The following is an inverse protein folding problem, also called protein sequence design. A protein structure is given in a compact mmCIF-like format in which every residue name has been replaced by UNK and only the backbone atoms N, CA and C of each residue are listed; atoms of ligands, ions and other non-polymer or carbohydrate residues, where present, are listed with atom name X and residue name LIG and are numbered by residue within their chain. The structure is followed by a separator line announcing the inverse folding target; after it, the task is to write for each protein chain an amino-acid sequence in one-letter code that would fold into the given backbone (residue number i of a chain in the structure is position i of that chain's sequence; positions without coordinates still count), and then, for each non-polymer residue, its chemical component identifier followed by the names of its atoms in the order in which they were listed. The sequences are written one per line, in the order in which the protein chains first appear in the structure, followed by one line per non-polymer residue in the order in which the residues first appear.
data_IF_189019020098
#
_entry.id   IF_189019020098
#
_cell.length_a   1.000
_cell.length_b   1.000
_cell.length_c   1.000
_cell.angle_alpha   90.00
_cell.angle_beta   90.00
_cell.angle_gamma   90.00
#
_symmetry.space_group_name_H-M   'P 1'
#
loop_
_entity.id
_entity.type
_entity.pdbx_description
1 polymer ?
#
# COMPACT_ATOMS: atom_id res chain seq x y z
N UNK A 1 18.29 37.46 30.06
CA UNK A 1 16.49 36.79 30.60
C UNK A 1 16.71 36.27 29.24
N UNK A 2 17.31 35.01 28.77
CA UNK A 2 17.07 34.45 27.84
C UNK A 2 16.14 33.96 28.18
N UNK A 3 14.92 34.30 26.92
CA UNK A 3 13.43 33.76 26.25
C UNK A 3 13.55 32.46 25.63
N UNK A 4 13.76 31.45 25.82
CA UNK A 4 13.45 30.32 24.83
C UNK A 4 12.02 30.37 24.12
N UNK A 5 12.20 30.22 23.00
CA UNK A 5 11.23 29.97 22.04
C UNK A 5 10.19 28.79 22.77
N UNK A 6 8.73 29.19 22.24
CA UNK A 6 7.99 28.58 22.55
C UNK A 6 8.30 27.20 21.72
N UNK A 7 7.66 25.67 23.23
CA UNK A 7 7.85 24.38 22.34
C UNK A 7 7.50 24.13 21.23
N UNK A 8 6.23 24.84 20.78
CA UNK A 8 5.23 24.57 19.27
C UNK A 8 6.28 24.35 18.01
N UNK A 9 7.62 24.60 18.02
CA UNK A 9 8.30 24.97 16.62
C UNK A 9 8.74 23.44 16.71
N UNK A 10 9.24 22.84 17.30
CA UNK A 10 9.84 21.50 17.61
C UNK A 10 9.16 20.23 16.81
N UNK A 11 7.71 20.23 17.71
CA UNK A 11 6.77 19.81 17.09
C UNK A 11 7.01 19.32 15.67
N UNK A 12 6.29 20.32 15.27
CA UNK A 12 6.54 20.65 13.36
C UNK A 12 7.08 19.82 12.60
N UNK A 13 8.55 20.38 13.33
CA UNK A 13 9.53 19.49 11.91
C UNK A 13 9.48 17.75 12.67
N UNK A 14 9.38 17.53 13.81
CA UNK A 14 9.38 15.91 13.82
C UNK A 14 7.98 15.30 12.84
N UNK A 15 7.16 15.70 13.18
CA UNK A 15 6.04 15.09 12.00
C UNK A 15 6.08 15.10 10.32
N UNK A 16 6.86 15.94 10.21
CA UNK A 16 7.33 16.27 8.62
C UNK A 16 8.64 15.89 8.20
N UNK A 17 9.21 15.20 9.36
CA UNK A 17 10.98 14.73 9.27
C UNK A 17 10.22 13.17 9.41
N UNK A 18 9.61 12.36 10.06
CA UNK A 18 8.92 11.49 10.38
C UNK A 18 8.52 10.77 8.94
N UNK A 19 7.53 11.64 8.16
CA UNK A 19 7.45 11.24 6.72
C UNK A 19 8.54 11.52 5.44
N UNK A 20 9.26 11.97 6.16
CA UNK A 20 10.24 11.83 5.11
C UNK A 20 11.65 11.23 5.22
N UNK A 21 11.73 10.24 6.32
CA UNK A 21 13.15 9.30 6.68
C UNK A 21 13.06 7.79 6.31
N UNK A 22 11.76 7.38 5.95
CA UNK A 22 11.46 6.17 5.45
C UNK A 22 11.12 5.62 3.88
N UNK A 23 11.11 4.78 3.58
CA UNK A 23 10.61 4.78 2.40
C UNK A 23 8.98 4.09 2.71
N UNK A 24 7.90 4.28 1.59
CA UNK A 24 7.02 4.04 2.10
C UNK A 24 6.45 3.28 0.95
N UNK A 25 4.97 2.81 1.22
CA UNK A 25 4.40 1.81 0.82
C UNK A 25 3.00 2.06 0.82
N UNK A 26 2.95 3.42 -0.09
CA UNK A 26 1.70 4.67 0.04
C UNK A 26 1.15 5.30 -1.49
N UNK A 27 -0.30 4.99 -1.62
CA UNK A 27 -0.47 5.83 -2.33
C UNK A 27 -0.60 7.11 -2.63
N UNK A 28 -0.49 7.66 -3.44
CA UNK A 28 -0.07 9.01 -3.36
C UNK A 28 -0.58 10.12 -3.36
N UNK A 29 -2.01 10.07 -3.14
CA UNK A 29 -3.16 10.88 -2.78
C UNK A 29 -3.29 10.79 -0.71
N UNK A 30 -3.02 9.80 -0.56
CA UNK A 30 -2.67 9.65 0.47
C UNK A 30 -1.50 10.50 1.72
N UNK A 31 -0.13 9.92 0.63
CA UNK A 31 1.18 10.64 1.61
C UNK A 31 0.69 11.96 1.32
N UNK A 32 -0.15 12.42 -0.09
CA UNK A 32 -0.18 14.35 0.46
C UNK A 32 -0.96 14.26 1.30
N UNK A 33 -2.31 13.68 2.09
CA UNK A 33 -2.74 13.76 2.80
C UNK A 33 -2.12 14.05 3.99
N UNK A 34 -1.38 12.87 4.14
CA UNK A 34 -0.24 12.81 6.02
C UNK A 34 0.43 14.07 5.85
N UNK A 35 0.94 14.44 4.45
CA UNK A 35 2.37 15.82 4.46
C UNK A 35 0.95 17.37 4.98
N UNK A 36 0.15 17.00 4.45
CA UNK A 36 -1.46 18.09 5.24
C UNK A 36 -1.14 18.48 6.18
N UNK A 37 -1.87 17.09 6.93
CA UNK A 37 -1.77 16.20 8.58
C UNK A 37 -1.16 16.88 9.30
N UNK A 38 0.44 16.68 8.74
CA UNK A 38 1.55 16.42 9.47
C UNK A 38 1.98 18.14 9.65
N UNK A 39 2.12 18.81 8.65
CA UNK A 39 1.73 20.37 9.07
C UNK A 39 1.25 21.28 9.56
N UNK A 40 -0.04 20.55 10.07
CA UNK A 40 -1.32 21.25 10.51
C UNK A 40 -1.24 20.88 12.47
N UNK A 41 -0.81 19.70 12.27
CA UNK A 41 -0.27 19.04 13.97
C UNK A 41 1.34 19.97 14.97
N UNK A 42 0.89 19.95 16.20
CA UNK A 42 1.45 20.72 16.89
C UNK A 42 2.18 19.75 17.98
N UNK A 43 1.13 18.70 18.25
CA UNK A 43 1.52 18.22 19.84
C UNK A 43 1.68 16.89 19.57
N UNK A 44 3.01 16.63 20.77
CA UNK A 44 3.83 15.02 20.82
C UNK A 44 2.85 14.02 20.74
N UNK A 45 3.22 12.85 20.74
CA UNK A 45 2.48 11.68 20.79
C UNK A 45 2.03 12.13 22.12
N UNK A 46 3.09 12.25 23.42
CA UNK A 46 2.68 12.73 24.84
C UNK A 46 2.31 13.21 25.08
N UNK A 47 2.09 14.18 24.27
CA UNK A 47 1.01 15.37 25.04
C UNK A 47 -0.32 15.01 24.49
N UNK A 48 -0.66 14.25 23.41
CA UNK A 48 -1.99 13.34 22.87
C UNK A 48 -2.19 12.62 23.74
N UNK A 49 -1.39 11.84 24.51
CA UNK A 49 -1.87 10.48 25.22
C UNK A 49 -2.06 11.00 26.84
N UNK A 50 -1.39 12.15 27.36
CA UNK A 50 -1.72 12.67 28.36
C UNK A 50 -3.06 13.54 28.59
N UNK A 51 -3.03 14.04 27.48
CA UNK A 51 -5.08 14.77 27.26
C UNK A 51 -5.83 13.69 26.93
N UNK A 52 -5.59 12.84 26.78
CA UNK A 52 -6.88 11.91 26.46
C UNK A 52 -7.28 10.77 27.69
N UNK A 53 -5.80 10.65 28.66
CA UNK A 53 -5.84 10.04 30.16
C UNK A 53 -5.22 8.66 29.64
N UNK A 54 -5.20 8.26 28.49
CA UNK A 54 -4.66 6.74 28.37
C UNK A 54 -3.75 7.00 27.02
N UNK A 55 -3.08 5.77 27.19
CA UNK A 55 -1.85 4.97 26.29
C UNK A 55 -2.46 5.24 24.51
N UNK A 56 -1.99 5.54 23.60
CA UNK A 56 -2.80 5.39 22.16
C UNK A 56 -2.88 4.06 21.71
N UNK A 57 -3.90 4.17 21.25
CA UNK A 57 -4.28 2.78 20.86
C UNK A 57 -4.74 3.34 18.62
N UNK A 58 -4.85 2.00 18.42
CA UNK A 58 -6.14 2.13 16.95
C UNK A 58 -7.36 2.21 17.40
N UNK A 59 -7.79 3.55 16.33
CA UNK A 59 -8.75 3.95 16.23
C UNK A 59 -10.16 3.00 16.10
N UNK A 60 -9.64 1.90 15.57
CA UNK A 60 -10.88 0.85 15.46
C UNK A 60 -10.03 -0.72 16.30
N UNK A 61 -11.10 -1.46 16.77
CA UNK A 61 -10.65 -2.39 17.76
C UNK A 61 -11.27 -3.72 17.25
N UNK A 62 -10.71 -4.83 17.29
CA UNK A 62 -11.09 -6.28 17.00
C UNK A 62 -12.65 -6.44 17.31
N UNK A 63 -13.41 -6.67 16.72
CA UNK A 63 -14.83 -7.00 16.58
C UNK A 63 -15.11 -8.68 16.68
N UNK A 64 -15.40 -9.73 17.58
CA UNK A 64 -16.41 -11.00 17.26
C UNK A 64 -17.39 -11.52 16.91
N UNK A 65 -17.57 -11.73 15.70
CA UNK A 65 -18.65 -12.27 15.07
C UNK A 65 -18.87 -14.09 15.36
N UNK A 66 -19.86 -14.36 16.85
CA UNK A 66 -20.00 -15.99 16.70
C UNK A 66 -18.26 -16.16 17.10
N UNK A 67 -17.47 -17.46 16.27
CA UNK A 67 -16.03 -17.80 16.49
C UNK A 67 -15.43 -16.98 15.36
N UNK A 68 -15.79 -15.55 14.57
CA UNK A 68 -14.74 -15.00 13.52
C UNK A 68 -14.43 -13.97 14.21
N UNK A 69 -13.30 -13.80 14.04
CA UNK A 69 -12.89 -12.78 14.77
C UNK A 69 -12.52 -11.56 13.16
N UNK A 70 -13.00 -10.37 13.56
CA UNK A 70 -12.52 -9.03 12.39
C UNK A 70 -11.48 -8.25 12.73
N UNK A 71 -10.64 -8.32 12.46
CA UNK A 71 -9.80 -7.25 12.33
C UNK A 71 -9.56 -6.09 11.57
N UNK A 72 -9.70 -4.86 11.62
CA UNK A 72 -9.71 -3.71 10.69
C UNK A 72 -8.62 -3.67 10.70
N UNK A 73 -8.12 -3.15 9.19
CA UNK A 73 -6.88 -2.32 9.41
C UNK A 73 -7.18 -0.98 7.92
N UNK A 74 -7.41 0.37 8.41
CA UNK A 74 -8.12 0.93 8.23
C UNK A 74 -7.03 2.21 7.85
N UNK A 75 -7.05 3.19 7.36
CA UNK A 75 -6.13 4.03 7.09
C UNK A 75 -4.92 4.14 6.67
N UNK A 76 -3.79 5.19 6.95
CA UNK A 76 -2.30 4.66 6.86
C UNK A 76 -2.20 3.87 7.70
N UNK A 77 -0.78 3.07 7.39
CA UNK A 77 -0.19 2.28 7.93
C UNK A 77 0.80 2.37 8.48
N UNK A 78 1.32 2.47 9.75
CA UNK A 78 1.98 2.83 10.81
C UNK A 78 2.82 2.06 11.56
N UNK A 79 4.47 1.88 11.65
CA UNK A 79 5.55 0.93 12.39
C UNK A 79 5.14 0.43 13.90
N UNK A 80 4.95 1.92 14.37
CA UNK A 80 4.05 2.62 15.87
C UNK A 80 2.81 3.20 15.68
N UNK A 81 2.48 3.07 16.86
CA UNK A 81 1.00 3.88 17.48
C UNK A 81 1.82 5.15 17.65
N UNK A 82 1.53 6.07 16.61
CA UNK A 82 1.63 7.83 16.47
C UNK A 82 0.53 8.15 16.71
N UNK A 83 0.55 10.16 16.67
CA UNK A 83 -0.72 10.63 16.61
C UNK A 83 -1.69 10.48 15.41
N UNK A 84 -1.02 10.07 14.58
CA UNK A 84 -1.88 9.61 13.47
C UNK A 84 -2.72 8.45 13.87
N UNK A 85 -2.44 7.25 14.65
CA UNK A 85 -3.32 6.44 14.77
C UNK A 85 -4.54 6.91 15.47
N UNK A 86 -4.09 7.88 16.32
CA UNK A 86 -5.33 8.14 17.22
C UNK A 86 -6.70 9.25 16.52
N UNK A 87 -5.68 10.09 15.88
CA UNK A 87 -6.51 11.42 15.34
C UNK A 87 -7.12 11.06 13.93
N UNK A 88 -6.56 10.30 13.31
CA UNK A 88 -6.63 10.39 11.63
C UNK A 88 -7.21 8.89 11.33
N UNK A 89 -7.10 7.70 12.42
CA UNK A 89 -8.08 6.61 12.22
C UNK A 89 -6.60 5.68 11.33
N UNK A 90 -5.55 6.37 10.83
CA UNK A 90 -4.41 5.12 11.06
C UNK A 90 -4.50 4.12 11.39
N UNK A 91 -3.73 2.86 11.16
CA UNK A 91 -3.49 1.74 11.83
C UNK A 91 -2.08 1.91 12.38
N UNK A 92 -1.92 1.20 13.55
CA UNK A 92 -0.40 0.85 13.79
C UNK A 92 -0.02 -0.83 13.78
N UNK A 93 0.85 -1.09 12.99
CA UNK A 93 1.31 -2.70 12.78
C UNK A 93 1.06 -3.54 14.13
N UNK A 94 1.90 -2.81 15.07
CA UNK A 94 2.58 -3.33 16.09
C UNK A 94 1.15 -3.47 17.05
N UNK A 95 0.12 -2.60 16.76
CA UNK A 95 -0.70 -3.18 17.43
C UNK A 95 -1.62 -3.77 16.88
N UNK A 96 -1.78 -3.96 15.42
CA UNK A 96 -2.46 -5.02 14.47
C UNK A 96 -1.85 -6.75 14.45
N UNK A 97 -0.64 -6.55 14.84
CA UNK A 97 0.22 -8.08 14.88
C UNK A 97 -0.04 -8.78 16.41
N UNK A 98 -0.10 -7.53 17.36
CA UNK A 98 -0.89 -8.25 18.51
C UNK A 98 -2.15 -8.15 18.80
N UNK A 99 -3.30 -7.95 17.95
CA UNK A 99 -4.02 -8.25 17.80
C UNK A 99 -4.46 -9.57 17.40
N UNK A 100 -3.69 -9.73 16.33
CA UNK A 100 -3.95 -10.93 14.94
C UNK A 100 -3.41 -11.90 16.38
N UNK A 101 -1.99 -11.86 17.11
CA UNK A 101 -1.66 -12.80 17.69
C UNK A 101 -2.92 -13.17 19.08
N UNK A 102 -3.47 -12.65 19.18
CA UNK A 102 -4.61 -12.15 20.43
C UNK A 102 -5.58 -13.21 19.60
N UNK A 103 -6.14 -13.10 18.81
CA UNK A 103 -6.89 -13.75 17.74
C UNK A 103 -6.64 -15.58 17.72
N UNK A 104 -5.48 -15.61 17.32
CA UNK A 104 -4.63 -17.03 17.17
C UNK A 104 -4.62 -17.64 18.42
N UNK A 105 -4.44 -16.81 19.15
CA UNK A 105 -4.55 -17.54 20.99
C UNK A 105 -5.97 -18.28 21.78
N UNK A 106 -7.13 -17.40 20.96
CA UNK A 106 -8.18 -17.01 21.39
C UNK A 106 -8.88 -18.71 21.08
N UNK A 107 -9.07 -19.24 22.52
CA UNK A 107 -9.82 -20.84 22.48
C UNK A 107 -11.01 -20.25 21.39
N UNK A 108 -11.89 -19.60 21.65
CA UNK A 108 -13.37 -18.66 20.81
C UNK A 108 -13.55 -18.50 19.21
N UNK A 109 -12.19 -18.23 19.66
CA UNK A 109 -11.95 -17.82 17.70
C UNK A 109 -11.50 -19.09 16.45
N UNK A 110 -12.02 -19.34 15.69
CA UNK A 110 -11.97 -20.34 14.78
C UNK A 110 -11.20 -19.74 13.65
N UNK A 111 -11.60 -18.69 12.92
CA UNK A 111 -11.43 -17.55 11.71
C UNK A 111 -10.86 -16.44 11.98
N UNK A 112 -9.89 -15.86 11.13
CA UNK A 112 -9.68 -14.04 11.27
C UNK A 112 -10.47 -13.72 9.80
N UNK A 113 -10.83 -12.68 10.24
CA UNK A 113 -11.30 -12.26 9.02
C UNK A 113 -10.73 -10.29 9.01
N UNK A 114 -9.69 -10.59 8.28
CA UNK A 114 -8.60 -8.81 7.75
C UNK A 114 -9.68 -7.87 7.13
N UNK A 115 -10.30 -6.69 7.72
CA UNK A 115 -10.98 -6.14 6.86
C UNK A 115 -10.22 -4.66 6.92
N UNK A 116 -10.13 -4.77 5.51
CA UNK A 116 -9.11 -3.86 4.94
C UNK A 116 -9.61 -2.61 3.88
N UNK A 117 -9.36 -1.37 4.61
CA UNK A 117 -9.39 -0.10 3.55
C UNK A 117 -8.84 0.87 4.03
N UNK A 118 -7.47 0.68 3.02
CA UNK A 118 -6.27 1.22 3.36
C UNK A 118 -5.19 1.54 2.63
N UNK A 119 -4.85 3.16 2.18
CA UNK A 119 -3.80 3.21 1.20
C UNK A 119 -2.60 2.94 0.91
N UNK A 120 -2.10 1.92 1.87
CA UNK A 120 -0.74 1.20 2.45
C UNK A 120 -0.03 2.10 3.63
N UNK A 121 1.12 2.19 3.62
CA UNK A 121 1.91 2.93 4.72
C UNK A 121 3.53 2.64 4.46
N UNK A 122 4.07 3.05 6.55
CA UNK A 122 5.58 2.17 6.07
C UNK A 122 5.56 1.10 5.82
N UNK A 123 6.72 0.80 5.19
CA UNK A 123 7.50 -0.24 4.69
C UNK A 123 7.72 -1.39 6.10
N UNK A 124 8.30 -0.76 6.83
CA UNK A 124 8.81 -1.24 8.16
C UNK A 124 8.15 -2.19 8.74
N UNK A 125 8.07 -3.55 8.66
CA UNK A 125 7.54 -5.04 9.29
C UNK A 125 6.23 -5.23 8.79
N UNK A 126 6.10 -4.77 7.65
CA UNK A 126 5.14 -5.69 6.61
C UNK A 126 5.65 -6.95 5.95
N UNK A 127 6.51 -7.31 6.18
CA UNK A 127 7.31 -8.58 5.60
C UNK A 127 7.12 -9.27 6.42
N UNK A 128 7.52 -8.42 7.78
CA UNK A 128 7.36 -10.11 8.75
C UNK A 128 5.49 -10.36 9.27
N UNK A 129 5.01 -9.10 9.65
CA UNK A 129 3.49 -9.22 9.46
C UNK A 129 3.04 -10.08 8.63
N UNK A 130 3.23 -10.16 7.59
CA UNK A 130 2.92 -10.83 6.50
C UNK A 130 2.84 -12.50 6.60
N UNK A 131 4.62 -12.68 6.74
CA UNK A 131 4.77 -13.74 7.54
C UNK A 131 3.72 -14.77 8.06
N UNK A 132 3.33 -13.72 9.45
CA UNK A 132 2.81 -13.98 10.45
C UNK A 132 1.37 -14.86 10.28
N UNK A 133 0.68 -13.75 8.81
CA UNK A 133 -0.63 -14.56 8.64
C UNK A 133 -0.13 -15.40 7.58
N UNK A 134 1.05 -15.83 7.10
CA UNK A 134 1.03 -17.29 6.38
C UNK A 134 0.86 -18.29 7.45
N UNK A 135 1.70 -17.90 8.08
CA UNK A 135 2.22 -19.17 9.50
C UNK A 135 1.34 -19.32 10.26
N UNK A 136 -0.79 -18.55 10.03
CA UNK A 136 -1.24 -18.38 10.96
C UNK A 136 -1.95 -20.03 10.80
N UNK A 137 -2.25 -20.64 12.11
CA UNK A 137 -3.04 -21.90 12.20
C UNK A 137 -4.44 -21.87 12.25
N UNK A 138 -5.22 -20.45 12.12
CA UNK A 138 -6.22 -20.58 11.78
C UNK A 138 -6.53 -20.02 10.56
N UNK A 139 -7.44 -20.75 9.69
CA UNK A 139 -8.06 -19.69 8.45
C UNK A 139 -8.28 -17.69 8.29
N UNK A 140 -7.70 -17.51 7.41
CA UNK A 140 -7.41 -16.08 7.42
C UNK A 140 -7.90 -15.69 6.16
N UNK A 141 -8.63 -14.78 5.97
CA UNK A 141 -9.35 -13.82 4.95
C UNK A 141 -9.12 -12.34 4.92
N UNK A 142 -8.92 -12.28 3.86
CA UNK A 142 -8.62 -10.57 3.75
C UNK A 142 -9.77 -10.24 2.92
N UNK A 143 -10.64 -9.50 3.63
CA UNK A 143 -11.92 -8.64 2.99
C UNK A 143 -11.39 -7.46 3.28
N UNK A 144 -11.28 -7.14 1.17
CA UNK A 144 -11.23 -5.18 0.95
C UNK A 144 -12.91 -4.94 0.49
N UNK A 145 -13.55 -4.05 1.55
CA UNK A 145 -14.43 -3.16 1.49
C UNK A 145 -14.23 -2.00 0.24
N UNK A 146 -13.04 -1.48 0.20
CA UNK A 146 -12.80 -0.20 -0.16
C UNK A 146 -11.58 -0.27 -1.12
N UNK A 147 -10.15 -0.03 -0.77
CA UNK A 147 -9.25 -0.09 -0.95
C UNK A 147 -8.38 -0.78 0.22
N UNK A 148 -7.53 -1.60 -1.13
CA UNK A 148 -6.38 -2.57 -0.30
C UNK A 148 -5.06 -1.93 -1.26
N UNK A 149 -3.89 -0.61 -1.09
CA UNK A 149 -3.33 -0.40 -1.84
C UNK A 149 -1.94 -0.36 -1.29
N UNK A 150 -0.62 -0.65 -1.85
CA UNK A 150 0.82 -1.07 -1.51
C UNK A 150 0.81 -1.92 -0.29
N UNK A 151 1.46 -1.13 0.93
CA UNK A 151 1.75 -2.23 2.48
C UNK A 151 0.40 -2.73 2.37
N UNK A 152 -1.03 -2.41 2.20
CA UNK A 152 -2.11 -2.81 2.51
C UNK A 152 -2.42 -4.25 1.72
N UNK A 153 -2.57 -4.11 0.29
CA UNK A 153 -2.14 -5.36 -0.41
C UNK A 153 -1.29 -6.23 0.18
N UNK A 154 0.01 -6.14 0.13
CA UNK A 154 1.17 -6.63 0.59
C UNK A 154 0.30 -7.98 1.62
N UNK A 155 -0.41 -7.07 3.27
CA UNK A 155 -1.18 -7.71 3.41
C UNK A 155 -2.06 -8.35 3.53
N UNK A 156 -3.11 -8.00 2.51
CA UNK A 156 -3.44 -9.07 2.00
C UNK A 156 -3.88 -10.12 1.19
N UNK A 157 -2.35 -10.21 0.43
CA UNK A 157 -1.82 -11.02 -0.33
C UNK A 157 -1.53 -12.35 0.47
N UNK A 158 -1.22 -11.95 1.71
CA UNK A 158 -0.63 -13.12 2.61
C UNK A 158 -1.53 -13.79 3.27
N UNK A 159 -2.93 -13.92 2.76
CA UNK A 159 -4.10 -14.43 3.39
C UNK A 159 -4.09 -15.47 2.58
N UNK A 160 -4.77 -16.68 3.23
CA UNK A 160 -5.29 -17.66 2.31
C UNK A 160 -6.65 -17.38 1.49
N UNK A 161 -7.24 -16.33 1.79
CA UNK A 161 -7.95 -16.13 0.38
C UNK A 161 -8.44 -14.82 0.25
N UNK A 162 -8.37 -13.73 -0.70
CA UNK A 162 -8.72 -12.32 -0.64
C UNK A 162 -10.23 -12.21 -1.55
N UNK A 163 -11.55 -11.71 -0.55
CA UNK A 163 -12.39 -10.82 -0.96
C UNK A 163 -12.65 -9.73 -1.09
N UNK A 164 -13.03 -9.40 -2.40
CA UNK A 164 -13.32 -8.04 -2.76
C UNK A 164 -14.78 -7.74 -2.73
N UNK A 165 -15.02 -6.34 -2.40
CA UNK A 165 -16.03 -5.47 -2.98
C UNK A 165 -16.07 -5.73 -4.42
N UNK A 166 -17.46 -5.52 -5.12
CA UNK A 166 -17.85 -5.02 -6.58
C UNK A 166 -16.99 -4.17 -7.13
N UNK A 167 -16.67 -2.90 -6.41
CA UNK A 167 -16.09 -1.61 -6.30
C UNK A 167 -14.93 -1.57 -5.54
N UNK A 168 -14.38 -2.51 -4.96
CA UNK A 168 -12.97 -2.42 -4.48
C UNK A 168 -11.56 -2.11 -4.97
N UNK A 169 -11.23 -1.54 -4.83
CA UNK A 169 -9.68 -1.02 -5.19
C UNK A 169 -8.59 -1.41 -4.73
N UNK A 170 -7.70 -2.03 -5.60
CA UNK A 170 -6.88 -3.33 -4.86
C UNK A 170 -5.60 -3.05 -6.22
N UNK A 171 -4.19 -3.14 -5.64
CA UNK A 171 -3.24 -3.03 -5.91
C UNK A 171 -2.37 -1.93 -6.14
N UNK A 172 -1.47 -1.15 -6.28
CA UNK A 172 -0.21 -0.09 -5.84
C UNK A 172 0.71 -0.29 -5.58
N UNK A 173 0.93 -1.45 -6.16
CA UNK A 173 2.70 -1.99 -6.26
C UNK A 173 3.71 -1.66 -6.49
N UNK A 174 4.31 -1.58 -5.30
CA UNK A 174 5.57 -0.45 -5.50
C UNK A 174 5.58 0.34 -4.16
N UNK A 175 7.00 0.85 -4.66
CA UNK A 175 7.92 1.59 -3.09
C UNK A 175 8.12 3.01 -3.76
N UNK A 176 7.95 4.17 -2.77
CA UNK A 176 7.95 5.49 -3.24
C UNK A 176 8.86 5.85 -1.87
N UNK A 177 10.16 6.91 -2.18
CA UNK A 177 10.92 7.69 -1.17
C UNK A 177 10.52 9.11 -1.78
N UNK A 178 10.23 9.86 -0.75
CA UNK A 178 10.05 11.39 -1.07
C UNK A 178 10.82 11.93 -0.29
N UNK A 179 11.94 12.95 -0.88
CA UNK A 179 12.91 13.94 -0.65
C UNK A 179 12.47 15.17 -0.23
N UNK A 180 12.37 16.02 0.60
CA UNK A 180 12.56 17.75 0.57
C UNK A 180 13.83 17.98 1.31
N UNK A 181 14.53 18.68 0.42
CA UNK A 181 15.95 19.61 0.59
C UNK A 181 15.72 20.78 1.63
N UNK A 182 16.49 20.84 2.67
CA UNK A 182 15.95 21.64 3.85
C UNK A 182 16.44 22.82 3.43
N UNK A 183 15.41 23.93 3.51
CA UNK A 183 15.33 25.13 3.47
C UNK A 183 15.90 25.41 4.80
N UNK A 184 17.02 26.29 4.12
CA UNK A 184 18.40 27.57 4.68
C UNK A 184 17.00 28.60 5.06
N UNK A 185 17.34 28.70 6.71
CA UNK A 185 16.87 29.67 7.27
C UNK A 185 17.68 31.15 7.66
N UNK A 186 17.35 32.00 7.09
CA UNK A 186 18.49 33.00 7.47
C UNK A 186 18.69 33.32 8.86
N UNK A 187 20.29 33.59 9.41
CA UNK A 187 20.43 33.40 10.25
C UNK A 187 20.81 31.60 11.17
N UNK A 188 20.39 30.98 11.04
CA UNK A 188 20.58 29.51 10.93
C UNK A 188 22.30 29.05 10.44
N UNK A 189 22.66 28.55 11.41
CA UNK A 189 24.63 28.33 11.00
C UNK A 189 24.48 26.91 10.49
N UNK A 190 25.14 26.74 8.98
CA UNK A 190 25.21 25.21 8.61
C UNK A 190 25.38 24.50 9.13
N UNK A 191 24.84 23.13 9.65
CA UNK A 191 24.84 21.89 10.37
C UNK A 191 26.74 21.61 9.45
N UNK A 192 27.88 21.24 10.25
CA UNK A 192 29.09 20.41 9.27
C UNK A 192 28.94 19.32 9.81
N UNK A 193 28.55 17.92 9.01
CA UNK A 193 28.94 16.57 9.02
C UNK A 193 29.85 16.16 8.18
N UNK A 194 30.89 15.16 9.25
CA UNK A 194 32.00 14.74 8.73
C UNK A 194 31.62 12.99 8.50
N UNK A 195 32.16 12.79 8.06
CA UNK A 195 31.80 11.28 7.17
C UNK A 195 32.94 10.46 7.26
N UNK A 196 32.86 9.31 7.78
CA UNK A 196 34.15 8.39 8.02
C UNK A 196 34.68 7.96 6.11
N UNK A 197 35.42 7.94 5.60
CA UNK A 197 36.53 8.09 4.15
C UNK A 197 35.85 6.21 3.95
N UNK A 198 35.45 5.38 4.92
CA UNK A 198 35.48 4.19 4.52
C UNK A 198 33.70 4.09 4.33
N UNK A 199 33.10 5.22 4.59
CA UNK A 199 31.42 4.80 4.14
C UNK A 199 30.83 6.22 3.35
N UNK A 200 31.36 6.15 2.07
CA UNK A 200 31.30 7.57 1.00
C UNK A 200 30.01 7.49 1.12
N UNK A 201 28.93 6.51 0.95
CA UNK A 201 27.54 6.71 1.16
C UNK A 201 26.58 6.93 2.18
N UNK A 202 27.12 7.03 3.18
CA UNK A 202 26.22 7.29 4.28
C UNK A 202 25.37 8.25 4.36
N UNK A 203 25.84 9.64 3.61
CA UNK A 203 25.59 11.39 3.41
C UNK A 203 25.38 11.61 2.47
N UNK A 204 25.23 10.57 1.62
CA UNK A 204 24.78 11.24 -0.28
C UNK A 204 23.42 11.72 -0.65
N UNK A 205 23.52 13.23 -0.42
CA UNK A 205 21.73 13.67 -0.63
C UNK A 205 21.54 13.61 -1.50
N UNK A 206 19.93 13.04 -1.49
CA UNK A 206 19.36 13.02 -2.34
C UNK A 206 18.76 13.78 -3.78
N UNK A 207 19.24 14.99 -3.71
CA UNK A 207 19.15 16.00 -4.69
C UNK A 207 20.53 16.04 -5.74
N UNK A 208 21.04 14.93 -4.86
CA UNK A 208 22.64 14.59 -6.05
C UNK A 208 22.36 13.73 -7.00
N UNK A 209 23.01 13.61 -7.90
CA UNK A 209 22.79 12.46 -8.92
C UNK A 209 23.62 10.69 -8.42
N UNK A 210 24.29 10.98 -7.56
CA UNK A 210 24.97 10.01 -6.48
C UNK A 210 24.15 9.48 -5.39
N UNK A 211 23.58 10.65 -4.56
CA UNK A 211 22.30 10.24 -3.64
C UNK A 211 21.09 9.76 -4.37
N UNK A 212 20.85 10.22 -5.50
CA UNK A 212 19.70 9.89 -6.24
C UNK A 212 19.73 8.22 -7.00
N UNK A 213 21.05 8.06 -7.14
CA UNK A 213 21.02 6.59 -7.33
C UNK A 213 21.22 5.88 -6.41
N UNK A 214 21.77 6.31 -4.94
CA UNK A 214 21.31 5.66 -3.90
C UNK A 214 19.69 5.31 -2.82
N UNK A 215 18.83 6.15 -3.53
CA UNK A 215 17.42 6.30 -3.03
C UNK A 215 16.70 5.68 -3.96
N UNK A 216 17.44 5.38 -5.29
CA UNK A 216 17.07 4.66 -6.62
C UNK A 216 17.11 3.09 -6.07
N UNK A 217 18.71 2.76 -6.04
CA UNK A 217 18.59 1.67 -5.52
C UNK A 217 18.21 0.85 -4.41
N UNK A 218 17.98 1.58 -3.60
CA UNK A 218 17.21 1.12 -1.82
C UNK A 218 15.77 0.88 -2.58
N UNK A 219 15.07 1.60 -3.20
CA UNK A 219 13.39 1.46 -3.55
C UNK A 219 13.20 0.38 -4.09
N UNK A 220 14.13 -0.11 -5.30
CA UNK A 220 14.25 -0.58 -6.34
C UNK A 220 14.01 -2.61 -5.35
N UNK A 221 15.21 -2.49 -4.42
CA UNK A 221 15.46 -3.66 -3.65
C UNK A 221 14.46 -4.18 -2.73
N UNK A 222 13.87 -3.33 -1.99
CA UNK A 222 12.35 -3.11 -1.50
C UNK A 222 11.23 -3.61 -2.04
N UNK A 223 11.20 -2.81 -3.47
CA UNK A 223 9.97 -3.43 -4.51
C UNK A 223 10.45 -4.85 -4.62
N UNK A 224 11.71 -5.20 -5.18
CA UNK A 224 11.88 -6.52 -5.28
C UNK A 224 11.28 -7.50 -4.14
N UNK A 225 11.48 -6.97 -2.61
CA UNK A 225 11.17 -7.87 -1.63
C UNK A 225 9.34 -8.16 -1.58
N UNK A 226 9.07 -6.90 -2.03
CA UNK A 226 7.16 -6.77 -1.94
C UNK A 226 6.95 -8.01 -3.57
N UNK A 227 7.38 -7.46 -4.71
CA UNK A 227 6.83 -8.52 -5.68
C UNK A 227 7.48 -10.01 -5.32
N UNK A 228 8.82 -10.23 -5.02
CA UNK A 228 8.41 -12.14 -4.75
C UNK A 228 7.45 -12.31 -3.42
N UNK A 229 7.43 -11.46 -2.88
CA UNK A 229 6.47 -12.04 -1.30
C UNK A 229 4.89 -12.00 -2.08
N UNK A 230 4.63 -10.89 -2.68
CA UNK A 230 3.26 -11.06 -3.40
C UNK A 230 3.06 -12.07 -4.32
N UNK A 231 4.04 -12.36 -5.12
CA UNK A 231 4.26 -13.45 -6.52
C UNK A 231 4.22 -15.00 -5.69
N UNK A 232 4.91 -15.35 -4.48
CA UNK A 232 4.74 -16.27 -3.78
C UNK A 232 3.58 -16.60 -2.90
N UNK A 233 2.73 -15.72 -2.64
CA UNK A 233 1.58 -15.64 -1.70
C UNK A 233 0.16 -15.70 -2.69
N UNK A 234 0.16 -15.49 -3.95
CA UNK A 234 -0.97 -15.31 -5.08
C UNK A 234 -0.54 -16.58 -5.99
N UNK A 235 0.50 -17.20 -5.87
CA UNK A 235 0.96 -18.47 -6.45
C UNK A 235 1.80 -18.17 -8.14
N UNK A 236 1.88 -17.13 -8.06
CA UNK A 236 2.06 -17.25 -9.28
C UNK A 236 3.48 -16.22 -9.99
N UNK A 237 4.04 -16.35 -10.53
CA UNK A 237 5.44 -15.49 -10.85
C UNK A 237 5.60 -14.24 -10.99
N UNK A 238 6.67 -13.80 -10.58
CA UNK A 238 7.36 -12.32 -10.62
C UNK A 238 6.39 -11.51 -11.84
N UNK A 239 6.99 -12.54 -13.01
CA UNK A 239 6.62 -11.43 -14.34
C UNK A 239 4.95 -11.09 -14.31
N UNK A 240 3.99 -11.97 -13.69
CA UNK A 240 2.69 -11.91 -13.66
C UNK A 240 2.36 -10.80 -13.25
N UNK A 241 3.18 -10.96 -11.46
CA UNK A 241 2.65 -9.69 -10.46
C UNK A 241 3.28 -8.09 -11.45
N UNK A 242 4.86 -8.22 -11.86
CA UNK A 242 4.62 -7.20 -12.89
C UNK A 242 4.13 -6.94 -13.83
N UNK A 243 3.15 -7.93 -14.40
CA UNK A 243 2.51 -7.49 -15.93
C UNK A 243 1.51 -7.12 -15.48
N UNK A 244 0.84 -8.05 -15.08
CA UNK A 244 -0.73 -8.19 -14.91
C UNK A 244 -1.29 -7.32 -13.62
N UNK A 245 -0.58 -6.98 -12.60
CA UNK A 245 -1.10 -6.53 -11.30
C UNK A 245 -0.96 -5.03 -11.28
N UNK A 246 -1.07 -4.51 -12.51
CA UNK A 246 -1.51 -2.99 -12.39
C UNK A 246 -0.29 -2.10 -12.67
N UNK A 247 0.67 -2.58 -12.96
CA UNK A 247 2.09 -2.16 -13.07
C UNK A 247 2.24 -0.62 -12.48
N UNK A 248 2.20 -0.72 -10.73
CA UNK A 248 2.28 0.06 -10.16
C UNK A 248 0.79 0.81 -9.48
N UNK A 249 -0.47 0.38 -10.84
CA UNK A 249 -1.68 1.32 -10.74
C UNK A 249 -2.60 0.36 -9.89
N UNK A 250 -3.53 0.26 -10.02
CA UNK A 250 -4.83 -0.17 -9.19
C UNK A 250 -6.01 -0.89 -10.25
N UNK A 251 -6.29 -2.10 -9.91
CA UNK A 251 -7.59 -3.03 -10.68
C UNK A 251 -8.57 -2.73 -9.52
N UNK A 252 -9.78 -2.73 -10.32
CA UNK A 252 -11.24 -2.49 -9.35
C UNK A 252 -11.85 -4.32 -9.50
N UNK A 253 -12.97 -4.52 -8.31
CA UNK A 253 -13.31 -5.63 -8.50
C UNK A 253 -13.32 -7.32 -9.28
N UNK A 254 -13.75 -7.20 -9.72
CA UNK A 254 -13.61 -7.85 -11.00
C UNK A 254 -12.93 -7.89 -11.70
N UNK A 255 -12.22 -7.20 -12.42
CA UNK A 255 -10.65 -6.88 -12.99
C UNK A 255 -9.53 -7.31 -11.83
N UNK A 256 -9.97 -7.14 -10.83
CA UNK A 256 -8.68 -7.46 -9.31
C UNK A 256 -8.80 -9.39 -9.30
N UNK A 257 -10.06 -9.47 -9.76
CA UNK A 257 -10.26 -10.75 -9.61
C UNK A 257 -9.45 -12.08 -11.10
N UNK A 258 -10.10 -11.22 -11.95
CA UNK A 258 -9.49 -11.77 -13.54
C UNK A 258 -7.80 -11.54 -13.43
N UNK A 259 -7.15 -10.92 -12.85
CA UNK A 259 -5.77 -10.64 -12.68
C UNK A 259 -5.06 -11.61 -11.81
N UNK A 260 -6.01 -12.22 -10.68
CA UNK A 260 -6.19 -13.05 -9.91
C UNK A 260 -5.14 -12.36 -8.47
N UNK A 261 -5.51 -11.02 -8.63
CA UNK A 261 -5.32 -10.35 -7.07
C UNK A 261 -6.15 -10.52 -5.92
N UNK A 262 -7.36 -11.06 -6.53
CA UNK A 262 -8.31 -11.45 -5.51
C UNK A 262 -8.54 -13.09 -6.17
N UNK A 263 -9.70 -13.49 -4.99
CA UNK A 263 -9.82 -14.92 -5.34
C UNK A 263 -11.65 -14.60 -6.17
N UNK A 264 -12.46 -13.84 -5.22
CA UNK A 264 -13.66 -13.73 -5.65
C UNK A 264 -14.26 -12.21 -4.92
N UNK A 265 -15.13 -12.18 -5.44
CA UNK A 265 -16.09 -10.71 -5.12
C UNK A 265 -17.35 -11.48 -4.19
N UNK A 266 -17.23 -10.73 -3.04
CA UNK A 266 -18.44 -11.04 -2.01
C UNK A 266 -18.45 -9.71 -0.63
N UNK A 267 -19.96 -9.84 -0.41
CA UNK A 267 -20.02 -8.72 1.20
C UNK A 267 -19.51 -9.15 2.05
N UNK A 268 -18.76 -8.55 3.04
CA UNK A 268 -18.62 -8.70 4.63
C UNK A 268 -19.71 -9.90 5.38
N UNK A 269 -21.05 -8.86 5.14
CA UNK A 269 -22.06 -9.60 5.97
C UNK A 269 -22.03 -11.36 5.28
N UNK A 270 -21.37 -11.41 4.20
CA UNK A 270 -22.13 -12.89 3.80
C UNK A 270 -21.01 -13.67 4.00
N UNK A 271 -19.73 -13.28 4.16
CA UNK A 271 -18.71 -13.67 4.73
C UNK A 271 -18.94 -14.54 6.33
N UNK A 272 -19.10 -13.48 6.93
CA UNK A 272 -19.37 -13.12 8.69
C UNK A 272 -21.05 -14.35 8.46
N UNK A 273 -21.79 -14.21 7.73
CA UNK A 273 -22.81 -15.19 7.73
C UNK A 273 -22.29 -16.85 7.51
N UNK A 274 -21.21 -17.29 6.48
CA UNK A 274 -20.94 -18.29 6.04
C UNK A 274 -20.35 -19.16 7.45
N UNK A 275 -20.03 -18.59 8.71
CA UNK A 275 -20.12 -19.49 10.01
C UNK A 275 -21.03 -19.62 10.30
N UNK A 276 -22.20 -19.67 10.21
CA UNK A 276 -23.55 -20.57 10.57
C UNK A 276 -23.44 -21.64 10.27
N UNK A 277 -24.66 -22.37 11.18
CA UNK A 277 -24.71 -23.68 10.61
C UNK A 277 -25.72 -24.13 9.42
N UNK A 278 -25.40 -24.59 8.48
CA UNK A 278 -26.30 -24.90 7.14
C UNK A 278 -27.26 -24.76 7.36
N UNK A 279 -27.83 -23.86 6.56
CA UNK A 279 -29.55 -23.34 6.62
C UNK A 279 -30.11 -22.47 5.72
N UNK A 280 -29.02 -21.19 5.35
CA UNK A 280 -29.46 -20.20 4.41
C UNK A 280 -29.30 -20.58 3.34
N UNK A 281 -30.15 -19.78 2.51
CA UNK A 281 -30.08 -20.04 1.17
C UNK A 281 -29.22 -19.37 0.46
N UNK A 282 -28.04 -19.71 -0.61
CA UNK A 282 -27.08 -18.99 -1.26
C UNK A 282 -27.44 -17.62 -1.49
N UNK A 283 -27.35 -16.82 -0.97
CA UNK A 283 -27.46 -15.51 -2.18
C UNK A 283 -26.91 -14.91 -3.22
N UNK A 284 -27.36 -14.71 -4.63
CA UNK A 284 -27.03 -14.52 -5.90
C UNK A 284 -25.87 -14.04 -5.86
N UNK A 285 -24.83 -15.15 -6.71
CA UNK A 285 -23.76 -14.57 -7.02
C UNK A 285 -24.34 -13.61 -8.12
N UNK A 286 -23.38 -12.18 -7.60
CA UNK A 286 -23.18 -11.29 -8.88
C UNK A 286 -22.55 -11.58 -9.85
N UNK A 287 -22.94 -12.69 -11.00
CA UNK A 287 -22.06 -12.76 -12.11
C UNK A 287 -22.79 -11.83 -13.60
N UNK A 288 -21.99 -10.52 -12.85
CA UNK A 288 -22.09 -10.04 -14.05
C UNK A 288 -20.68 -10.57 -15.21
N UNK A 289 -21.70 -10.79 -16.32
CA UNK A 289 -21.06 -11.31 -17.21
C UNK A 289 -20.26 -10.21 -17.77
N UNK A 290 -19.24 -10.23 -17.10
CA UNK A 290 -17.78 -9.51 -18.08
C UNK A 290 -17.52 -10.57 -19.06
N UNK A 291 -18.04 -10.31 -20.54
CA UNK A 291 -17.27 -11.00 -21.43
C UNK A 291 -15.69 -10.78 -21.57
N UNK A 292 -15.35 -12.12 -21.50
CA UNK A 292 -13.79 -11.67 -21.08
C UNK A 292 -13.54 -11.33 -22.80
N UNK A 293 -12.68 -10.21 -22.81
CA UNK A 293 -12.61 -9.81 -23.44
C UNK A 293 -11.72 -10.63 -24.58
N UNK A 294 -11.93 -11.36 -25.96
CA UNK A 294 -11.10 -12.17 -27.04
C UNK A 294 -10.00 -11.69 -26.86
N UNK A 295 -9.40 -12.83 -27.07
CA UNK A 295 -7.89 -12.72 -26.43
C UNK A 295 -7.16 -11.38 -27.70
N UNK A 296 -6.94 -10.57 -27.29
CA UNK A 296 -6.30 -9.51 -28.07
C UNK A 296 -5.54 -10.06 -29.03
N UNK A 297 -5.86 -10.02 -30.19
CA UNK A 297 -5.57 -9.79 -31.23
C UNK A 297 -4.11 -9.08 -31.90
N UNK A 298 -2.71 -9.57 -31.60
CA UNK A 298 -1.53 -8.87 -31.83
C UNK A 298 -1.47 -8.33 -32.69
N UNK A 299 -1.76 -7.23 -32.82
CA UNK A 299 -1.40 -6.57 -33.71
C UNK A 299 0.02 -5.67 -34.53
N UNK A 300 0.14 -6.16 -35.62
CA UNK A 300 1.36 -6.69 -36.09
C UNK A 300 2.15 -4.92 -36.21
N UNK A 301 3.13 -5.02 -35.99
CA UNK A 301 4.19 -4.23 -36.00
C UNK A 301 4.91 -3.78 -37.28
N UNK A 302 5.21 -2.50 -37.35
CA UNK A 302 5.70 -1.37 -37.08
C UNK A 302 4.73 -0.33 -36.35
N UNK A 303 4.86 -0.12 -35.43
CA UNK A 303 4.25 1.23 -34.56
C UNK A 303 5.45 2.13 -34.27
N UNK A 304 5.39 3.34 -34.84
CA UNK A 304 6.16 4.63 -34.32
C UNK A 304 6.92 4.84 -32.72
N UNK A 305 5.38 4.76 -32.28
CA UNK A 305 5.14 5.21 -30.85
C UNK A 305 4.50 4.67 -30.36
N UNK A 306 4.39 4.16 -28.86
CA UNK A 306 3.42 3.75 -27.65
C UNK A 306 2.13 4.27 -28.17
N UNK A 307 1.47 5.09 -27.77
CA UNK A 307 0.84 6.40 -28.14
C UNK A 307 -0.06 6.29 -28.95
N UNK A 308 0.40 5.69 -30.53
CA UNK A 308 0.43 4.78 -31.81
C UNK A 308 -0.30 3.50 -31.64
N UNK A 309 0.46 3.16 -30.98
CA UNK A 309 -0.16 1.31 -30.63
C UNK A 309 -1.25 1.48 -29.86
N UNK A 310 -1.47 2.15 -28.85
CA UNK A 310 -2.52 2.42 -28.12
C UNK A 310 -3.72 2.75 -28.61
N UNK A 311 -3.98 3.77 -29.69
CA UNK A 311 -5.10 4.85 -30.38
C UNK A 311 -5.57 3.36 -31.48
N UNK A 312 -4.22 2.36 -31.53
CA UNK A 312 -4.89 1.60 -32.73
C UNK A 312 -5.33 0.15 -32.02
N UNK A 313 -5.15 -0.11 -30.92
CA UNK A 313 -5.84 -1.04 -29.77
C UNK A 313 -7.43 -0.43 -29.59
N UNK A 314 -7.57 1.09 -29.25
CA UNK A 314 -8.71 1.78 -28.80
C UNK A 314 -9.73 1.06 -30.44
N UNK A 315 -9.44 1.84 -31.96
CA UNK A 315 -9.80 1.40 -32.97
C UNK A 315 -10.58 0.40 -33.48
N UNK A 316 -9.76 -0.69 -32.74
CA UNK A 316 -10.77 -2.34 -32.48
C UNK A 316 -11.19 -2.38 -31.20
N UNK A 317 -12.30 -1.06 -30.36
CA UNK A 317 -13.10 -1.27 -29.94
C UNK A 317 -12.60 -1.25 -28.15
N UNK A 318 -10.95 -1.35 -27.83
CA UNK A 318 -10.91 -1.50 -26.31
C UNK A 318 -11.19 -0.40 -25.91
N UNK A 319 -11.49 -0.41 -24.56
CA UNK A 319 -11.56 0.94 -23.34
C UNK A 319 -10.27 1.79 -23.54
N UNK A 320 -9.74 2.49 -23.25
CA UNK A 320 -8.47 3.05 -23.12
C UNK A 320 -7.12 2.42 -22.20
N UNK A 321 -7.83 1.58 -20.76
CA UNK A 321 -6.97 0.85 -20.01
C UNK A 321 -6.88 -0.59 -20.58
N UNK A 322 -7.50 -1.42 -21.71
CA UNK A 322 -7.74 -2.16 -22.40
C UNK A 322 -6.74 -2.28 -23.44
N UNK A 323 -6.67 -1.08 -23.78
CA UNK A 323 -5.82 -0.72 -25.24
C UNK A 323 -4.23 -0.54 -24.35
N UNK A 324 -4.07 0.02 -23.62
CA UNK A 324 -2.73 0.35 -22.64
C UNK A 324 -2.04 -0.63 -22.39
N UNK A 325 -2.81 -1.77 -21.78
CA UNK A 325 -2.44 -3.22 -21.43
C UNK A 325 -2.16 -4.14 -22.56
N UNK A 326 -2.76 -3.58 -23.35
CA UNK A 326 -2.69 -5.15 -24.95
C UNK A 326 -1.55 -4.40 -25.43
N UNK A 327 -1.43 -2.74 -25.55
CA UNK A 327 0.27 -2.43 -26.32
C UNK A 327 0.96 -2.69 -25.93
N UNK A 328 0.87 -2.56 -24.08
CA UNK A 328 2.42 -2.87 -23.38
C UNK A 328 2.64 -4.13 -23.26
N UNK A 329 1.94 -4.85 -23.22
CA UNK A 329 2.42 -6.37 -23.58
C UNK A 329 2.94 -6.82 -25.14
N UNK A 330 2.25 -5.90 -26.10
CA UNK A 330 2.60 -6.53 -27.37
C UNK A 330 3.75 -5.70 -27.43
N UNK A 331 4.09 -4.75 -27.25
CA UNK A 331 5.64 -3.46 -27.54
C UNK A 331 5.83 -3.26 -26.29
N UNK A 332 6.56 -3.95 -25.64
CA UNK A 332 7.53 -3.90 -24.56
C UNK A 332 8.60 -2.95 -23.99
N UNK A 333 9.00 -2.73 -25.75
CA UNK A 333 10.00 -1.97 -25.47
C UNK A 333 9.79 -0.65 -25.70
N UNK A 334 8.38 -0.25 -26.68
CA UNK A 334 8.02 1.08 -27.20
C UNK A 334 7.35 1.50 -25.68
N UNK A 335 6.92 0.67 -25.03
CA UNK A 335 6.38 1.07 -23.33
C UNK A 335 7.39 1.28 -22.71
N UNK A 336 8.36 0.98 -22.51
CA UNK A 336 9.51 1.34 -21.45
C UNK A 336 9.92 2.76 -22.33
N UNK A 337 9.91 3.21 -23.57
CA UNK A 337 10.39 3.81 -23.82
C UNK A 337 9.76 4.91 -23.55
N UNK A 338 8.05 5.15 -23.87
CA UNK A 338 7.03 6.34 -23.53
C UNK A 338 6.90 6.46 -22.16
N UNK A 339 7.57 5.26 -20.95
CA UNK A 339 7.86 5.71 -19.52
C UNK A 339 8.88 6.53 -19.06
N UNK A 340 10.08 6.40 -20.01
CA UNK A 340 11.08 6.80 -19.63
C UNK A 340 10.99 8.22 -19.93
N UNK A 341 9.98 9.10 -21.21
CA UNK A 341 9.90 9.84 -21.88
C UNK A 341 8.77 10.68 -20.61
N UNK A 342 7.96 10.22 -20.53
CA UNK A 342 6.78 10.50 -19.10
C UNK A 342 7.36 10.96 -17.92
N UNK A 343 8.32 10.35 -17.55
CA UNK A 343 9.36 10.34 -16.12
C UNK A 343 10.19 11.93 -16.59
N UNK A 344 10.47 11.80 -17.76
CA UNK A 344 11.73 12.68 -18.11
C UNK A 344 11.29 13.96 -17.96
N UNK A 345 9.80 14.60 -18.05
CA UNK A 345 9.17 15.72 -18.13
C UNK A 345 9.92 16.12 -17.11
N UNK A 346 10.45 17.38 -17.07
CA UNK A 346 10.50 18.24 -15.44
C UNK A 346 9.03 19.01 -15.53
N UNK A 347 7.81 18.67 -14.23
CA UNK A 347 6.98 19.09 -13.91
C UNK A 347 7.12 20.95 -13.30
#
# INVERSE_FOLDING_TARGET
MDTDPPPAHRSRLAALDLLGRDPWLIEASAMQQLICIASRLNDSPEAVATRLGRPLDNARTVQTHGRTAVIPIQGPIFRYANLFTEVSGATSLEILARDFQAALDSPTVSRIVLSIDSPGGQSCGIAEFARQIRASTKPVTAYVGDLAASAAYWIASAADEIVASPTAILGSIGVVMTYRPPVERPGEKPTVEIVSSQSPLKRVAPDTPSGRGEAQRLVDQLAEVFVADVAAARRVSQETVLADFGQGGMLIGQYAVAARMADRIASLQSLLMTGAPAGAPPMETYAMSIATPAAAAVLPAPFPTYERAVQQYQAHGMTLGQAHMAAGRAHPDLHRDWLNRVNARPV
#
